data_IF_009266437384
#
_entry.id   IF_009266437384
#
_cell.length_a   1.000
_cell.length_b   1.000
_cell.length_c   1.000
_cell.angle_alpha   90.00
_cell.angle_beta   90.00
_cell.angle_gamma   90.00
#
_symmetry.space_group_name_H-M   'P 1'
#
loop_
_entity.id
_entity.type
_entity.pdbx_description
1 polymer ?
#
# COMPACT_ATOMS: atom_id res chain seq x y z
N UNK A 1 21.84 4.80 18.52
CA UNK A 1 20.86 4.01 17.20
C UNK A 1 19.39 4.08 16.95
N UNK A 2 18.93 5.11 16.06
CA UNK A 2 17.40 5.66 16.20
C UNK A 2 16.80 4.47 15.10
N UNK A 3 15.69 4.13 15.39
CA UNK A 3 14.92 3.51 13.82
C UNK A 3 13.82 4.17 13.55
N UNK A 4 13.73 4.61 11.84
CA UNK A 4 12.31 5.72 11.85
C UNK A 4 11.17 5.09 11.06
N UNK A 5 10.24 5.09 10.64
CA UNK A 5 9.40 5.35 9.93
C UNK A 5 9.07 6.67 9.18
N UNK A 6 9.24 5.94 7.89
CA UNK A 6 8.65 7.04 6.59
C UNK A 6 7.56 6.85 6.00
N UNK A 7 6.61 7.71 5.75
CA UNK A 7 5.52 7.60 4.98
C UNK A 7 6.25 8.68 3.89
N UNK A 8 5.69 7.98 2.45
CA UNK A 8 6.01 8.56 1.12
C UNK A 8 4.86 8.41 0.37
N UNK A 9 5.04 9.22 -0.73
CA UNK A 9 4.07 9.32 -1.88
C UNK A 9 4.82 8.66 -3.21
N UNK A 10 4.53 7.93 -3.91
CA UNK A 10 4.74 7.97 -5.21
C UNK A 10 3.46 7.85 -6.45
N UNK A 11 4.22 8.97 -6.97
CA UNK A 11 3.14 9.80 -8.22
C UNK A 11 3.94 10.40 -9.11
N UNK A 12 2.89 9.92 -10.54
CA UNK A 12 3.97 10.25 -11.72
C UNK A 12 4.79 9.46 -12.47
N UNK A 13 5.69 9.51 -13.46
CA UNK A 13 6.01 8.71 -14.21
C UNK A 13 6.65 7.81 -13.64
N UNK A 14 7.47 7.75 -12.41
CA UNK A 14 7.71 6.68 -11.11
C UNK A 14 6.63 5.83 -10.99
N UNK A 15 5.66 5.45 -11.39
CA UNK A 15 4.98 4.53 -11.61
C UNK A 15 5.21 3.12 -12.37
N UNK A 16 6.33 3.74 -13.34
CA UNK A 16 6.56 2.32 -14.26
C UNK A 16 7.83 1.76 -13.56
N UNK A 17 8.10 2.16 -12.64
CA UNK A 17 9.85 1.35 -11.78
C UNK A 17 9.06 0.13 -11.33
N UNK A 18 9.81 -1.12 -11.06
CA UNK A 18 9.60 -2.09 -10.06
C UNK A 18 10.28 -1.84 -8.36
N UNK A 19 9.53 -2.71 -7.71
CA UNK A 19 10.19 -2.60 -5.99
C UNK A 19 11.74 -2.55 -6.00
N UNK A 20 12.40 -2.81 -6.51
CA UNK A 20 13.85 -2.73 -6.53
C UNK A 20 14.36 -1.87 -7.24
N UNK A 21 13.54 -1.22 -8.42
CA UNK A 21 14.03 -0.24 -8.49
C UNK A 21 13.91 1.28 -7.54
N UNK A 22 12.76 1.09 -6.90
CA UNK A 22 12.39 2.13 -5.91
C UNK A 22 13.24 2.18 -4.57
N UNK A 23 13.65 0.35 -4.25
CA UNK A 23 14.65 0.49 -3.57
C UNK A 23 16.02 0.58 -3.75
N UNK A 24 17.01 0.42 -4.59
CA UNK A 24 17.75 1.39 -5.57
C UNK A 24 17.64 2.88 -4.94
N UNK A 25 16.53 3.13 -5.79
CA UNK A 25 16.20 5.18 -5.33
C UNK A 25 16.45 5.34 -4.29
N UNK A 26 15.90 4.85 -2.85
CA UNK A 26 16.03 4.78 -1.67
C UNK A 26 17.61 4.92 -1.15
N UNK A 27 17.92 4.22 -1.43
CA UNK A 27 19.61 3.79 -0.95
C UNK A 27 20.40 5.03 -2.01
N UNK A 28 20.04 5.64 -3.04
CA UNK A 28 20.71 6.26 -3.97
C UNK A 28 20.49 7.67 -2.97
N UNK A 29 19.34 8.18 -2.67
CA UNK A 29 18.53 9.31 -2.13
C UNK A 29 19.28 9.25 -0.70
N UNK A 30 19.34 8.47 0.42
CA UNK A 30 19.87 8.66 1.33
C UNK A 30 21.44 8.83 1.55
N UNK A 31 22.27 8.45 0.71
CA UNK A 31 23.78 8.73 0.48
C UNK A 31 23.83 9.98 0.00
N UNK A 32 22.74 10.91 -0.57
CA UNK A 32 23.04 11.95 -1.17
C UNK A 32 22.38 12.94 -0.47
N UNK A 33 21.30 12.94 0.55
CA UNK A 33 20.70 13.35 1.36
C UNK A 33 21.89 13.57 2.75
N UNK A 34 23.04 12.49 2.89
CA UNK A 34 24.09 12.22 4.17
C UNK A 34 23.44 11.90 4.82
N UNK A 35 22.42 11.44 5.02
CA UNK A 35 21.85 10.39 6.18
C UNK A 35 22.30 9.22 6.87
N UNK A 36 22.77 9.67 8.15
CA UNK A 36 24.02 8.45 8.41
C UNK A 36 23.35 7.51 8.49
N UNK A 37 22.76 6.56 7.62
CA UNK A 37 22.52 5.07 7.97
C UNK A 37 23.21 3.90 8.65
N UNK A 38 22.76 3.42 8.95
CA UNK A 38 23.03 1.89 9.69
C UNK A 38 23.08 0.84 8.41
N UNK A 39 24.17 -0.21 8.48
CA UNK A 39 24.20 -0.94 7.41
C UNK A 39 24.34 -2.33 8.29
N UNK A 40 23.99 -3.72 7.38
CA UNK A 40 24.18 -4.40 8.16
C UNK A 40 25.49 -5.14 8.52
N UNK A 41 26.03 -5.98 9.36
CA UNK A 41 27.03 -6.61 9.67
C UNK A 41 27.38 -8.16 8.87
N UNK A 42 27.95 -8.10 7.95
CA UNK A 42 28.38 -8.84 6.91
C UNK A 42 29.47 -8.78 5.95
N UNK A 43 29.77 -9.83 5.04
CA UNK A 43 30.43 -9.49 3.76
C UNK A 43 30.10 -8.25 2.64
N UNK A 44 28.60 -7.78 2.45
CA UNK A 44 28.67 -7.32 2.19
C UNK A 44 27.30 -6.22 1.93
N UNK A 45 27.74 -5.90 3.10
CA UNK A 45 27.08 -4.31 4.05
C UNK A 45 26.12 -3.64 3.05
N UNK A 46 24.79 -4.01 3.40
CA UNK A 46 23.86 -3.14 2.95
C UNK A 46 23.23 -2.50 3.58
N UNK A 47 22.14 -0.90 3.21
CA UNK A 47 21.44 -0.76 4.02
C UNK A 47 20.51 -1.07 4.76
N UNK A 48 20.11 -0.37 6.00
CA UNK A 48 19.26 -0.95 6.85
C UNK A 48 17.88 -0.44 6.33
N UNK A 49 17.07 -0.74 5.45
CA UNK A 49 15.65 -0.56 4.76
C UNK A 49 14.83 -1.67 4.54
N UNK A 50 13.81 -1.11 5.04
CA UNK A 50 12.76 -2.14 4.96
C UNK A 50 11.14 -1.53 4.91
N UNK A 51 10.65 -2.11 3.61
CA UNK A 51 9.42 -1.82 2.75
C UNK A 51 8.23 -1.94 3.71
N UNK A 52 6.87 -1.54 4.22
CA UNK A 52 5.89 -2.29 4.23
C UNK A 52 5.38 -3.18 3.62
N UNK A 53 5.06 -2.79 2.25
CA UNK A 53 4.79 -3.83 1.03
C UNK A 53 5.45 -3.49 -0.43
N UNK A 54 5.12 -4.16 -1.40
CA UNK A 54 5.73 -3.69 -2.38
C UNK A 54 4.28 -2.89 -3.34
N UNK A 55 4.30 -1.89 -4.25
CA UNK A 55 3.61 -1.53 -4.71
C UNK A 55 3.45 -2.10 -6.08
N UNK A 56 2.42 -2.58 -6.74
CA UNK A 56 2.23 -3.33 -8.37
C UNK A 56 2.84 -2.02 -9.27
N UNK A 57 3.66 -2.34 -10.26
CA UNK A 57 3.95 -1.56 -11.36
C UNK A 57 2.73 -0.74 -12.80
N UNK A 58 2.72 0.52 -12.62
CA UNK A 58 1.82 0.76 -13.35
C UNK A 58 0.44 1.83 -11.94
N UNK A 59 0.56 1.59 -10.43
CA UNK A 59 0.06 2.34 -10.03
C UNK A 59 0.68 3.08 -9.17
N UNK A 60 -0.21 3.93 -8.18
CA UNK A 60 0.66 5.20 -7.44
C UNK A 60 0.22 5.06 -6.36
N UNK A 61 0.44 6.01 -5.42
CA UNK A 61 0.52 5.73 -3.83
C UNK A 61 0.34 6.90 -3.09
N UNK A 62 -0.13 7.73 -1.93
CA UNK A 62 -0.17 8.73 -1.15
C UNK A 62 0.57 7.90 -0.24
N UNK A 63 0.37 6.58 0.15
CA UNK A 63 1.11 6.27 1.77
C UNK A 63 1.76 4.90 1.19
N UNK A 64 2.62 4.70 0.89
CA UNK A 64 3.69 3.72 1.18
C UNK A 64 4.54 4.13 2.78
N UNK A 65 5.14 2.90 3.40
CA UNK A 65 5.87 3.20 4.44
C UNK A 65 6.86 2.60 4.03
N UNK A 66 8.41 2.74 4.79
CA UNK A 66 9.20 2.58 5.02
C UNK A 66 10.15 2.59 6.14
N UNK A 67 10.58 1.62 6.83
CA UNK A 67 11.72 1.53 7.73
C UNK A 67 12.71 1.68 7.64
N UNK A 68 13.98 2.66 8.19
CA UNK A 68 14.88 2.47 8.11
C UNK A 68 16.19 2.92 9.76
N UNK A 69 16.93 1.85 9.88
CA UNK A 69 18.03 2.59 11.20
C UNK A 69 19.16 3.37 10.57
N UNK A 70 19.23 4.22 11.54
CA UNK A 70 20.17 5.35 11.44
C UNK A 70 21.11 4.80 12.82
N UNK A 71 22.47 5.62 12.33
CA UNK A 71 23.51 5.58 13.52
C UNK A 71 23.34 7.12 14.38
N UNK A 72 23.28 8.03 13.72
CA UNK A 72 23.29 9.50 14.33
C UNK A 72 21.86 9.87 13.63
N UNK A 73 21.41 11.29 14.27
CA UNK A 73 20.18 12.24 13.34
C UNK A 73 20.20 13.60 14.38
N UNK A 74 20.12 14.35 13.71
CA UNK A 74 19.60 16.10 14.35
C UNK A 74 18.01 15.91 14.89
N UNK A 75 17.40 15.32 14.13
CA UNK A 75 16.03 14.72 14.39
C UNK A 75 15.11 14.24 13.56
N UNK A 76 14.14 13.36 13.59
CA UNK A 76 13.19 13.06 12.34
C UNK A 76 12.73 13.95 10.97
N UNK A 77 12.54 15.14 12.14
CA UNK A 77 11.99 16.43 11.14
C UNK A 77 13.37 16.99 10.15
N UNK A 78 14.48 16.91 10.20
CA UNK A 78 16.03 17.17 9.64
C UNK A 78 16.03 15.77 8.45
N UNK A 79 16.14 14.92 9.11
CA UNK A 79 15.87 13.59 8.30
C UNK A 79 15.18 13.99 6.95
N UNK A 80 13.74 13.88 7.18
CA UNK A 80 13.10 14.04 5.96
C UNK A 80 12.91 15.46 4.99
N UNK A 81 13.52 16.41 5.88
CA UNK A 81 13.69 17.53 5.00
C UNK A 81 14.91 17.29 4.09
N UNK A 82 16.11 17.05 4.51
CA UNK A 82 17.27 16.32 3.42
C UNK A 82 17.17 15.54 2.64
N UNK A 83 16.24 14.21 2.55
CA UNK A 83 15.79 13.54 2.18
C UNK A 83 14.72 13.78 1.16
N UNK A 84 14.13 15.06 1.35
CA UNK A 84 13.36 15.94 0.21
C UNK A 84 13.92 16.93 -0.55
N UNK A 85 14.96 16.95 -0.18
CA UNK A 85 16.30 18.40 -0.89
C UNK A 85 16.29 17.55 -2.22
N UNK A 86 16.74 16.24 -1.92
CA UNK A 86 17.16 14.99 -2.86
C UNK A 86 16.90 13.97 -3.69
N UNK A 87 15.42 14.22 -3.62
CA UNK A 87 14.26 13.34 -4.33
C UNK A 87 14.13 14.09 -5.74
N UNK A 88 13.56 12.84 -6.67
CA UNK A 88 13.03 13.36 -8.12
C UNK A 88 11.36 13.59 -8.11
N UNK A 89 11.03 14.40 -8.54
CA UNK A 89 9.72 14.34 -8.68
C UNK A 89 8.44 13.40 -9.04
N UNK A 90 8.01 13.35 -8.40
CA UNK A 90 6.87 11.68 -8.16
C UNK A 90 7.45 11.02 -6.98
N UNK A 91 8.14 11.31 -6.21
CA UNK A 91 8.25 10.73 -4.74
C UNK A 91 9.02 12.00 -3.59
N UNK A 92 7.90 12.04 -2.37
CA UNK A 92 7.71 12.68 -1.59
C UNK A 92 7.90 12.09 0.19
N UNK A 93 8.63 12.44 0.57
CA UNK A 93 8.38 12.08 2.07
C UNK A 93 7.72 13.16 2.52
N UNK A 94 6.13 12.34 3.19
CA UNK A 94 5.08 12.99 3.57
C UNK A 94 5.31 13.29 5.08
N UNK A 95 5.42 12.15 5.86
CA UNK A 95 5.58 12.31 6.90
C UNK A 95 7.10 10.81 7.30
N UNK A 96 6.99 11.43 9.19
CA UNK A 96 8.12 10.86 9.58
C UNK A 96 7.88 10.87 11.08
N UNK A 97 8.24 9.11 11.19
CA UNK A 97 8.38 9.30 13.27
C UNK A 97 9.29 8.19 13.76
N UNK A 98 9.98 8.87 14.70
CA UNK A 98 10.44 7.80 15.82
C UNK A 98 9.83 6.78 15.69
N UNK A 99 10.57 5.51 16.17
CA UNK A 99 10.23 3.86 16.65
C UNK A 99 10.70 3.60 17.76
N UNK A 100 9.95 3.35 18.68
CA UNK A 100 10.60 2.38 19.85
C UNK A 100 10.56 1.29 19.32
N UNK A 101 11.37 0.66 20.75
CA UNK A 101 12.15 -0.81 20.30
C UNK A 101 10.59 -2.05 20.18
N UNK A 102 9.39 -1.56 21.49
CA UNK A 102 8.37 -2.10 20.72
C UNK A 102 7.43 -2.02 19.63
N UNK A 103 8.15 -1.08 18.55
CA UNK A 103 7.09 -0.94 17.67
C UNK A 103 7.32 -2.12 16.98
N UNK A 104 6.26 -2.47 15.92
CA UNK A 104 6.74 -3.78 14.65
C UNK A 104 6.98 -3.40 13.49
N UNK A 105 8.02 -3.76 12.90
CA UNK A 105 8.46 -3.34 11.75
C UNK A 105 6.89 -3.07 10.64
N UNK A 106 7.45 -2.22 9.93
CA UNK A 106 6.46 -2.37 8.61
C UNK A 106 5.60 -2.75 7.93
N UNK A 107 6.83 -4.01 7.78
CA UNK A 107 6.31 -5.54 6.91
C UNK A 107 5.46 -6.07 7.42
N UNK A 108 5.89 -6.56 8.88
CA UNK A 108 5.19 -7.24 9.82
C UNK A 108 3.60 -6.73 10.68
N UNK A 109 3.46 -5.15 10.32
CA UNK A 109 2.31 -4.33 10.71
C UNK A 109 1.40 -4.18 9.74
N UNK A 110 1.65 -4.80 8.71
CA UNK A 110 1.00 -4.00 7.44
C UNK A 110 -0.68 -4.83 7.52
N UNK A 111 -1.51 -4.40 7.80
CA UNK A 111 -2.78 -5.63 7.56
C UNK A 111 -3.69 -4.94 6.79
N UNK A 112 -4.06 -3.82 6.58
CA UNK A 112 -5.04 -3.23 5.29
C UNK A 112 -4.25 -1.96 4.49
N UNK A 113 -5.11 -2.15 3.22
CA UNK A 113 -5.06 -1.22 2.42
C UNK A 113 -5.91 -0.71 1.74
N UNK A 114 -6.01 0.62 1.80
CA UNK A 114 -7.00 1.35 0.88
C UNK A 114 -6.82 2.30 -0.19
N UNK A 115 -7.49 1.63 -1.41
CA UNK A 115 -7.19 1.63 -2.86
C UNK A 115 -8.20 2.89 -3.22
N UNK A 116 -7.87 3.33 -4.36
CA UNK A 116 -8.92 4.10 -5.19
C UNK A 116 -8.35 3.48 -6.56
N UNK A 117 -9.86 3.47 -7.11
CA UNK A 117 -9.70 2.23 -8.33
C UNK A 117 -10.42 3.07 -9.69
N UNK A 118 -10.33 3.27 -10.84
CA UNK A 118 -11.00 3.64 -12.03
C UNK A 118 -10.20 3.20 -13.10
N UNK A 119 -11.53 3.45 -14.12
CA UNK A 119 -11.07 3.02 -15.36
C UNK A 119 -9.98 4.33 -16.27
N UNK A 120 -8.67 3.63 -17.25
CA UNK A 120 -7.62 5.17 -17.46
C UNK A 120 -9.22 4.98 -19.09
N UNK A 121 -8.79 6.32 -19.40
CA UNK A 121 -10.01 6.94 -20.42
C UNK A 121 -9.98 5.92 -21.71
N UNK A 122 -9.28 5.66 -22.14
CA UNK A 122 -9.11 4.65 -23.02
C UNK A 122 -9.95 3.32 -22.92
N UNK A 123 -9.87 3.19 -21.87
CA UNK A 123 -10.26 1.82 -21.35
C UNK A 123 -11.96 1.54 -20.56
N UNK A 124 -12.50 3.15 -20.66
CA UNK A 124 -13.71 3.10 -19.82
C UNK A 124 -14.71 2.05 -20.39
N UNK A 125 -15.51 1.20 -19.68
CA UNK A 125 -16.69 0.46 -19.96
C UNK A 125 -17.45 1.26 -20.44
N UNK A 126 -18.48 0.96 -21.79
CA UNK A 126 -19.74 1.67 -22.13
C UNK A 126 -20.93 1.45 -21.14
N UNK A 127 -20.89 0.56 -20.62
CA UNK A 127 -21.89 0.20 -19.14
C UNK A 127 -21.95 0.73 -18.26
N UNK A 128 -22.54 0.87 -16.73
CA UNK A 128 -22.51 1.37 -15.72
C UNK A 128 -21.73 0.62 -14.71
N UNK A 129 -20.16 0.18 -15.01
CA UNK A 129 -19.85 -0.27 -14.26
C UNK A 129 -19.55 -0.25 -12.62
N UNK A 130 -19.74 0.79 -12.28
CA UNK A 130 -19.64 1.23 -10.90
C UNK A 130 -20.98 0.07 -10.00
N UNK A 131 -22.17 0.24 -11.19
CA UNK A 131 -23.02 -0.19 -10.61
C UNK A 131 -23.34 -1.77 -10.37
N UNK A 132 -22.42 -2.79 -11.69
CA UNK A 132 -21.97 -3.71 -11.76
C UNK A 132 -21.51 -4.19 -10.88
N UNK A 133 -20.70 -3.42 -10.41
CA UNK A 133 -19.48 -3.79 -9.52
C UNK A 133 -19.80 -3.87 -7.70
N UNK A 134 -21.37 -2.51 -7.50
CA UNK A 134 -21.87 -3.15 -6.78
C UNK A 134 -22.68 -4.02 -6.45
N UNK A 135 -23.68 -4.68 -7.62
CA UNK A 135 -23.82 -6.21 -7.75
C UNK A 135 -23.41 -7.00 -7.33
N UNK A 136 -21.87 -6.79 -7.87
CA UNK A 136 -21.01 -8.20 -7.76
C UNK A 136 -20.56 -8.43 -6.41
N UNK A 137 -20.60 -6.83 -5.35
CA UNK A 137 -20.10 -6.73 -4.11
C UNK A 137 -21.38 -7.02 -3.22
N UNK A 138 -22.50 -7.34 -3.80
CA UNK A 138 -23.51 -7.99 -3.00
C UNK A 138 -23.46 -9.08 -3.03
N UNK A 139 -23.00 -10.27 -3.71
CA UNK A 139 -22.79 -11.66 -3.61
C UNK A 139 -22.45 -11.94 -2.51
N UNK A 140 -22.91 -13.32 -1.45
CA UNK A 140 -22.28 -13.43 -0.44
C UNK A 140 -21.11 -14.30 -0.77
N UNK A 141 -20.69 -14.84 -1.30
CA UNK A 141 -19.19 -14.90 -2.25
C UNK A 141 -18.60 -14.74 -2.89
N UNK A 142 -17.73 -14.02 -3.15
CA UNK A 142 -17.29 -13.83 -4.16
C UNK A 142 -15.52 -14.70 -4.86
N UNK A 143 -15.77 -16.47 -5.18
CA UNK A 143 -14.72 -17.20 -5.36
C UNK A 143 -13.98 -16.56 -6.78
N UNK A 144 -12.32 -16.63 -5.78
CA UNK A 144 -11.45 -16.62 -7.21
C UNK A 144 -10.16 -17.39 -7.05
N UNK A 145 -9.94 -17.79 -8.11
CA UNK A 145 -8.83 -18.56 -8.19
C UNK A 145 -7.23 -18.43 -7.91
N UNK A 146 -6.85 -18.65 -6.61
CA UNK A 146 -5.22 -17.84 -6.27
C UNK A 146 -4.34 -18.82 -7.26
N UNK A 147 -3.12 -18.39 -7.86
CA UNK A 147 -2.18 -18.87 -7.91
C UNK A 147 -1.02 -18.99 -6.70
N UNK A 148 -0.77 -20.37 -6.13
CA UNK A 148 -0.01 -20.41 -5.58
C UNK A 148 1.68 -21.33 -5.68
N UNK A 149 2.62 -21.53 -5.22
CA UNK A 149 4.09 -22.39 -5.31
C UNK A 149 3.40 -23.40 -5.86
N UNK A 150 2.30 -23.89 -4.59
CA UNK A 150 2.01 -25.54 -4.85
C UNK A 150 1.11 -26.03 -5.82
N UNK A 151 0.62 -24.96 -7.11
CA UNK A 151 -0.44 -25.24 -7.93
C UNK A 151 -1.68 -23.80 -7.73
N UNK A 152 -2.84 -24.01 -7.91
CA UNK A 152 -3.94 -23.33 -7.63
C UNK A 152 -4.69 -23.65 -6.82
N UNK A 153 -5.56 -22.62 -5.74
CA UNK A 153 -6.28 -22.55 -4.82
C UNK A 153 -7.38 -21.94 -4.96
N UNK A 154 -8.37 -22.26 -4.59
CA UNK A 154 -10.02 -21.52 -4.55
C UNK A 154 -9.77 -20.67 -3.98
N UNK A 155 -10.12 -19.69 -3.41
CA UNK A 155 -10.67 -18.73 -1.95
C UNK A 155 -11.90 -17.62 -2.47
N UNK A 156 -12.29 -17.57 -1.37
CA UNK A 156 -13.40 -16.97 -1.47
C UNK A 156 -12.78 -15.44 -0.68
N UNK A 157 -12.97 -14.30 -1.57
CA UNK A 157 -12.35 -12.80 -1.60
C UNK A 157 -13.36 -11.83 -0.72
N UNK A 158 -14.43 -12.53 -0.17
CA UNK A 158 -15.43 -11.59 0.59
C UNK A 158 -15.23 -11.03 1.41
N UNK A 159 -14.79 -11.95 2.48
CA UNK A 159 -13.95 -11.69 3.69
C UNK A 159 -12.32 -10.83 3.62
N UNK A 160 -12.09 -10.67 2.58
CA UNK A 160 -10.87 -9.75 2.75
C UNK A 160 -11.38 -8.57 2.26
N UNK A 161 -12.73 -8.21 2.05
CA UNK A 161 -12.97 -6.42 1.72
C UNK A 161 -13.41 -6.05 2.99
N UNK A 162 -12.48 -5.37 3.83
CA UNK A 162 -13.17 -4.49 5.37
C UNK A 162 -13.93 -3.55 4.83
N UNK A 163 -14.01 -2.90 3.59
CA UNK A 163 -14.66 -1.88 3.54
C UNK A 163 -14.94 -0.88 1.76
N UNK A 164 -15.95 -0.48 1.65
CA UNK A 164 -16.00 -0.20 0.02
C UNK A 164 -16.81 1.23 0.17
N UNK A 165 -16.62 1.85 -0.85
CA UNK A 165 -17.39 2.98 -1.32
C UNK A 165 -17.37 3.29 -2.22
N UNK A 166 -18.73 3.90 -3.46
CA UNK A 166 -18.36 4.44 -4.81
C UNK A 166 -18.64 5.82 -4.97
N UNK A 167 -17.74 6.27 -6.03
CA UNK A 167 -18.36 8.15 -6.35
C UNK A 167 -18.32 8.09 -7.74
N UNK A 168 -19.75 7.86 -8.49
CA UNK A 168 -20.18 7.12 -9.32
C UNK A 168 -19.70 8.39 -10.55
N UNK A 169 -19.75 9.84 -9.80
CA UNK A 169 -19.75 11.34 -10.40
C UNK A 169 -18.26 11.43 -10.98
N UNK A 170 -17.23 10.93 -10.36
CA UNK A 170 -15.82 10.71 -10.62
C UNK A 170 -15.60 9.71 -11.10
N UNK A 171 -16.06 8.54 -11.11
CA UNK A 171 -15.92 7.44 -11.85
C UNK A 171 -14.97 6.68 -11.61
N UNK A 172 -14.66 6.62 -9.78
CA UNK A 172 -14.22 5.62 -9.03
C UNK A 172 -14.82 4.64 -8.19
N UNK A 173 -14.03 3.83 -7.44
CA UNK A 173 -14.48 2.59 -6.52
C UNK A 173 -13.38 3.48 -5.56
N UNK A 174 -13.32 3.12 -3.84
CA UNK A 174 -12.65 2.87 -3.04
C UNK A 174 -12.75 1.57 -2.70
N UNK A 175 -11.72 1.06 -1.94
CA UNK A 175 -11.66 -0.04 -1.35
C UNK A 175 -10.83 -0.52 0.05
N UNK A 176 -11.24 -1.25 1.15
CA UNK A 176 -9.75 -0.96 2.07
C UNK A 176 -10.31 -2.81 2.20
N UNK A 177 -9.05 -2.92 1.33
CA UNK A 177 -8.67 -4.55 1.61
C UNK A 177 -7.93 -5.01 2.42
N UNK A 178 -7.68 -6.38 2.69
CA UNK A 178 -7.20 -7.19 3.17
C UNK A 178 -5.72 -7.14 2.97
N UNK A 179 -4.49 -6.73 3.86
CA UNK A 179 -2.77 -6.48 3.14
C UNK A 179 -2.00 -8.13 4.09
N UNK A 180 -2.66 -8.36 4.97
CA UNK A 180 -1.90 -9.27 5.92
C UNK A 180 -1.04 -10.16 5.26
N UNK A 181 0.07 -10.38 6.05
CA UNK A 181 1.05 -11.76 5.81
C UNK A 181 0.23 -13.37 6.10
N UNK A 182 -0.80 -13.35 6.22
CA UNK A 182 -1.52 -14.17 6.45
C UNK A 182 -2.57 -14.30 5.44
N UNK A 183 -3.14 -13.08 4.73
CA UNK A 183 -4.13 -12.97 3.95
C UNK A 183 -4.55 -11.30 3.31
N UNK A 184 -4.00 -11.67 2.01
CA UNK A 184 -3.72 -10.48 0.83
C UNK A 184 -4.43 -11.07 -0.23
N UNK A 185 -5.47 -9.62 -0.38
CA UNK A 185 -6.23 -9.56 -1.38
C UNK A 185 -5.88 -8.17 -2.42
N UNK A 186 -5.83 -8.70 -3.43
CA UNK A 186 -4.74 -7.95 -4.33
C UNK A 186 -6.11 -6.86 -5.20
N UNK A 187 -6.16 -5.79 -5.83
CA UNK A 187 -7.20 -5.00 -6.11
C UNK A 187 -7.48 -5.89 -7.45
N UNK A 188 -6.58 -6.43 -8.31
CA UNK A 188 -6.48 -6.86 -9.42
C UNK A 188 -7.03 -8.14 -9.77
N UNK A 189 -6.80 -8.93 -8.61
CA UNK A 189 -7.64 -10.53 -8.34
C UNK A 189 -8.83 -10.15 -8.31
N UNK A 190 -9.74 -9.23 -6.99
CA UNK A 190 -10.91 -8.89 -7.46
C UNK A 190 -11.74 -8.54 -8.50
N UNK A 191 -10.96 -7.23 -9.34
CA UNK A 191 -11.46 -7.11 -10.58
C UNK A 191 -11.58 -8.26 -11.43
N UNK A 192 -10.46 -8.84 -11.67
CA UNK A 192 -10.84 -10.33 -12.63
C UNK A 192 -11.83 -10.89 -12.12
N UNK A 193 -11.93 -11.20 -10.82
CA UNK A 193 -13.45 -11.93 -10.47
C UNK A 193 -14.52 -11.34 -10.60
N UNK A 194 -14.64 -9.67 -11.11
CA UNK A 194 -16.10 -9.22 -11.35
C UNK A 194 -16.17 -9.47 -12.67
N UNK A 195 -15.07 -8.95 -14.06
CA UNK A 195 -15.25 -9.63 -15.07
C UNK A 195 -15.59 -10.52 -15.73
N UNK A 196 -14.71 -11.29 -14.83
CA UNK A 196 -15.17 -12.90 -14.91
C UNK A 196 -16.64 -13.18 -14.69
N UNK A 197 -17.15 -12.83 -14.05
CA UNK A 197 -18.55 -12.36 -12.91
C UNK A 197 -19.63 -11.85 -14.09
N UNK A 198 -19.08 -10.82 -14.61
CA UNK A 198 -19.77 -10.40 -15.70
C UNK A 198 -19.70 -10.69 -17.49
N UNK A 199 -19.02 -11.66 -17.38
CA UNK A 199 -18.70 -12.15 -18.81
C UNK A 199 -18.00 -11.24 -19.57
N UNK A 200 -16.99 -10.66 -19.06
CA UNK A 200 -16.18 -9.65 -19.90
C UNK A 200 -14.87 -10.07 -19.45
N UNK A 201 -14.21 -9.48 -21.07
CA UNK A 201 -12.55 -9.52 -20.87
C UNK A 201 -11.95 -7.94 -20.37
N UNK A 202 -10.95 -7.89 -18.80
CA UNK A 202 -10.19 -7.33 -18.36
C UNK A 202 -9.12 -6.97 -19.39
N UNK A 203 -9.15 -5.70 -19.64
CA UNK A 203 -8.08 -5.40 -20.90
C UNK A 203 -6.56 -5.52 -19.87
N UNK A 204 -5.63 -5.89 -20.38
CA UNK A 204 -4.10 -5.57 -19.81
C UNK A 204 -3.82 -4.07 -19.48
N UNK A 205 -3.80 -3.37 -18.30
CA UNK A 205 -3.98 -1.75 -17.45
C UNK A 205 -4.62 -1.71 -17.77
N UNK A 206 -5.96 -1.69 -18.45
CA UNK A 206 -7.65 -1.15 -18.19
C UNK A 206 -7.17 0.04 -17.05
N UNK A 207 -6.84 -0.40 -15.87
CA UNK A 207 -7.30 0.16 -14.43
C UNK A 207 -6.22 1.10 -13.83
N UNK A 208 -6.62 2.39 -13.44
CA UNK A 208 -5.48 2.98 -12.67
C UNK A 208 -5.66 2.78 -11.20
N UNK A 209 -4.56 2.20 -10.53
CA UNK A 209 -5.09 1.77 -9.24
C UNK A 209 -4.15 2.82 -8.81
N UNK A 210 -4.77 3.54 -7.62
CA UNK A 210 -3.87 4.58 -6.72
C UNK A 210 -4.23 3.75 -5.09
N UNK A 211 -3.32 3.41 -4.40
CA UNK A 211 -3.11 3.28 -2.66
C UNK A 211 -3.20 4.30 -2.22
N UNK A 212 -4.44 5.22 -1.32
CA UNK A 212 -4.08 5.75 -0.71
C UNK A 212 -3.90 5.67 0.77
N UNK A 213 -3.72 4.43 1.61
CA UNK A 213 -2.93 4.43 2.72
C UNK A 213 -2.57 3.13 2.93
N UNK A 214 -1.37 2.40 3.64
CA UNK A 214 -1.68 1.40 4.22
C UNK A 214 -1.73 0.85 5.78
N UNK A 215 -2.71 0.37 6.56
CA UNK A 215 -3.00 0.32 7.71
C UNK A 215 -2.42 -0.71 8.43
N UNK A 216 -2.04 -0.30 10.07
CA UNK A 216 -1.79 -1.47 11.03
C UNK A 216 -3.33 -1.74 11.90
N UNK A 217 -3.20 -3.18 12.33
CA UNK A 217 -4.17 -3.50 13.17
C UNK A 217 -3.39 -3.31 14.78
N UNK A 218 -5.07 -2.50 15.05
CA UNK A 218 -4.66 -2.35 16.69
C UNK A 218 -6.11 -2.60 17.30
N UNK A 219 -5.47 -3.23 18.60
CA UNK A 219 -6.86 -3.50 19.82
C UNK A 219 -6.07 -2.43 21.10
N UNK A 220 -7.32 -2.31 21.28
CA UNK A 220 -7.03 -1.38 22.70
C UNK A 220 -8.58 -1.13 23.05
N UNK A 221 -8.80 -1.52 24.70
CA UNK A 221 -9.85 -1.44 25.87
C UNK A 221 -11.23 -2.57 24.74
N UNK A 222 -10.62 -3.26 24.47
CA UNK A 222 -11.60 -4.42 23.90
C UNK A 222 -12.28 -4.25 22.44
N UNK A 223 -11.74 -3.13 21.96
CA UNK A 223 -12.71 -2.76 20.34
C UNK A 223 -11.34 -2.76 19.68
N UNK A 224 -10.89 -3.21 18.69
CA UNK A 224 -10.14 -3.28 17.51
C UNK A 224 -10.77 -2.63 16.41
N UNK A 225 -9.75 -2.12 15.60
CA UNK A 225 -9.29 -1.01 14.39
C UNK A 225 -8.30 -1.08 13.98
N UNK A 226 -8.51 -0.23 12.57
CA UNK A 226 -7.58 0.04 11.95
C UNK A 226 -6.84 1.30 11.92
N UNK A 227 -5.52 1.64 11.33
CA UNK A 227 -5.29 3.04 11.52
C UNK A 227 -4.25 3.02 10.70
N UNK A 228 -3.71 3.80 9.93
CA UNK A 228 -2.58 4.71 9.64
C UNK A 228 -1.33 4.02 10.29
N UNK A 229 0.04 3.75 9.69
CA UNK A 229 1.07 3.80 10.71
C UNK A 229 1.49 4.79 11.04
N UNK A 230 1.39 5.86 10.74
CA UNK A 230 1.56 7.32 11.59
C UNK A 230 0.31 8.04 11.21
N UNK A 231 -0.26 8.18 12.39
CA UNK A 231 -1.74 9.00 12.69
C UNK A 231 -1.46 9.46 14.32
N UNK A 232 -1.98 10.81 14.17
CA UNK A 232 -2.55 11.23 15.66
C UNK A 232 -4.35 11.70 15.33
N UNK A 233 -4.52 11.58 14.32
CA UNK A 233 -6.42 11.51 13.91
C UNK A 233 -6.72 10.60 14.22
N UNK A 234 -7.82 10.03 15.34
CA UNK A 234 -8.71 9.36 14.90
C UNK A 234 -9.88 9.49 14.49
N UNK A 235 -9.77 10.12 13.19
CA UNK A 235 -10.61 9.98 12.12
C UNK A 235 -10.46 9.30 11.06
N UNK A 236 -9.13 9.07 11.19
CA UNK A 236 -8.62 7.66 9.97
C UNK A 236 -8.43 6.26 10.48
N UNK A 237 -9.31 6.21 11.72
CA UNK A 237 -9.57 5.03 12.28
C UNK A 237 -11.01 4.02 11.70
N UNK A 238 -10.40 3.02 11.21
CA UNK A 238 -11.69 2.24 10.61
C UNK A 238 -11.86 1.13 11.89
N UNK A 239 -12.84 1.41 12.68
CA UNK A 239 -13.20 0.04 13.93
C UNK A 239 -13.64 -1.07 13.25
N UNK A 240 -13.39 -2.01 13.49
CA UNK A 240 -13.57 -3.43 12.64
C UNK A 240 -14.68 -4.02 13.61
N UNK A 241 -15.70 -4.36 13.42
CA UNK A 241 -16.80 -4.85 13.71
C UNK A 241 -16.27 -6.23 13.98
N UNK A 242 -16.10 -6.72 15.18
CA UNK A 242 -15.56 -8.22 15.70
C UNK A 242 -16.77 -8.47 16.25
#
# INVERSE_FOLDING_TARGET
MNKLRLKFSKNGPIKFIGHLDVMRYFQKAIRRAEVDIKYSEGFSPHQIISFAQPLSVGATSDGEYMDISVNSMVSAEDVMNRLNSVMNEGIEIIAIRELSDNDEKAMTAAYAAKYRISFREKFMPTYDWIEKFREYLALDKLPAMKKTKKGEKEIDMKPLIFDFSFNKEEGYIELLLSMSSSATLKPALLLQGFFDHIKEELAPHAMAIHRLDIYRYVENDGKSYIEPFITDDIQKRFYLNV
#
